data_IF_475741033879
#
_entry.id   IF_475741033879
#
_cell.length_a   1.000
_cell.length_b   1.000
_cell.length_c   1.000
_cell.angle_alpha   90.00
_cell.angle_beta   90.00
_cell.angle_gamma   90.00
#
_symmetry.space_group_name_H-M   'P 1'
#
loop_
_entity.id
_entity.type
_entity.pdbx_description
1 polymer ?
#
# COMPACT_ATOMS: atom_id res chain seq x y z
N UNK A 1 -5.79 -13.02 -17.20
CA UNK A 1 -7.15 -12.55 -16.85
C UNK A 1 -8.32 -13.29 -17.50
N UNK A 2 -8.10 -13.99 -18.63
CA UNK A 2 -9.32 -14.62 -18.48
C UNK A 2 -9.15 -16.22 -17.80
N UNK A 3 -7.95 -16.58 -16.71
CA UNK A 3 -8.23 -18.18 -16.12
C UNK A 3 -9.03 -17.41 -14.99
N UNK A 4 -9.03 -16.03 -14.60
CA UNK A 4 -10.29 -16.23 -13.35
C UNK A 4 -11.32 -14.97 -14.08
N UNK A 5 -12.08 -14.61 -14.95
CA UNK A 5 -13.13 -14.23 -15.35
C UNK A 5 -13.11 -12.93 -14.44
N UNK A 6 -11.60 -11.94 -14.51
CA UNK A 6 -11.57 -11.00 -13.92
C UNK A 6 -11.14 -9.95 -14.94
N UNK A 7 -12.07 -8.61 -14.45
CA UNK A 7 -11.68 -7.62 -15.16
C UNK A 7 -9.92 -6.92 -14.68
N UNK A 8 -9.21 -6.92 -15.63
CA UNK A 8 -7.74 -6.26 -15.18
C UNK A 8 -7.42 -4.90 -16.12
N UNK A 9 -6.92 -4.41 -14.72
CA UNK A 9 -6.64 -2.76 -14.71
C UNK A 9 -5.58 -2.15 -14.80
N UNK A 10 -4.42 -2.50 -15.79
CA UNK A 10 -3.03 -2.15 -15.93
C UNK A 10 -2.84 -0.98 -15.45
N UNK A 11 -1.69 -0.37 -14.55
CA UNK A 11 -1.04 0.63 -13.98
C UNK A 11 0.08 0.68 -14.49
N UNK A 12 0.87 1.58 -14.56
CA UNK A 12 1.79 2.15 -14.90
C UNK A 12 2.91 3.03 -13.19
N UNK A 13 3.85 2.18 -13.17
CA UNK A 13 4.43 2.82 -12.28
C UNK A 13 5.79 2.96 -12.82
N UNK A 14 5.88 4.46 -12.33
CA UNK A 14 6.86 5.59 -13.48
C UNK A 14 8.23 5.58 -12.29
N UNK A 15 8.50 4.89 -11.06
CA UNK A 15 10.06 5.13 -10.50
C UNK A 15 10.50 3.53 -9.79
N UNK A 16 11.69 3.47 -9.82
CA UNK A 16 12.51 2.50 -9.97
C UNK A 16 12.40 2.20 -8.62
N UNK A 17 12.06 2.71 -7.31
CA UNK A 17 11.89 2.61 -5.95
C UNK A 17 10.34 1.84 -5.75
N UNK A 18 9.80 2.30 -6.67
CA UNK A 18 8.62 1.40 -6.16
C UNK A 18 8.29 0.19 -7.35
N UNK A 19 9.05 -1.00 -7.43
CA UNK A 19 9.11 -1.64 -8.63
C UNK A 19 7.92 -2.84 -8.70
N UNK A 20 7.22 -2.69 -7.63
CA UNK A 20 6.02 -3.53 -7.82
C UNK A 20 4.83 -2.69 -6.87
N UNK A 21 3.56 -2.71 -7.32
CA UNK A 21 2.70 -2.44 -7.16
C UNK A 21 2.14 -2.10 -5.51
N UNK A 22 2.64 -3.30 -4.90
CA UNK A 22 2.97 -3.72 -3.39
C UNK A 22 3.58 -2.93 -2.62
N UNK A 23 4.17 -1.88 -3.10
CA UNK A 23 5.16 -0.89 -2.76
C UNK A 23 4.75 0.55 -2.72
N UNK A 24 3.29 0.58 -3.10
CA UNK A 24 3.25 1.98 -3.56
C UNK A 24 1.49 2.22 -3.02
N UNK A 25 0.77 0.58 -2.90
CA UNK A 25 -0.72 0.67 -2.95
C UNK A 25 -1.07 -0.57 -2.05
N UNK A 26 -1.93 0.50 -0.65
CA UNK A 26 -2.44 -0.54 0.09
C UNK A 26 -3.81 -0.55 0.26
N UNK A 27 -4.81 -1.40 -0.46
CA UNK A 27 -5.54 -1.66 -0.02
C UNK A 27 -6.58 -1.36 1.15
N UNK A 28 -7.63 -0.77 1.74
CA UNK A 28 -7.97 -1.51 3.21
C UNK A 28 -9.14 -1.85 2.86
N UNK A 29 -10.14 -1.64 2.07
CA UNK A 29 -11.24 -2.19 1.98
C UNK A 29 -11.90 -2.01 0.26
N UNK A 30 -12.50 -2.59 0.21
CA UNK A 30 -13.43 -1.76 -1.53
C UNK A 30 -13.51 -0.63 -2.10
N UNK A 31 -13.58 0.14 -1.13
CA UNK A 31 -13.88 1.38 -1.50
C UNK A 31 -12.36 2.40 -0.67
N UNK A 32 -11.35 2.45 -0.17
CA UNK A 32 -10.54 3.29 0.19
C UNK A 32 -9.28 2.61 0.28
N UNK A 33 -8.47 2.93 -0.23
CA UNK A 33 -6.58 2.40 -0.37
C UNK A 33 -6.15 3.11 0.05
N UNK A 34 -4.58 3.41 0.25
CA UNK A 34 -3.79 4.45 0.50
C UNK A 34 -2.59 4.18 -0.31
N UNK A 35 -2.24 5.22 -0.91
CA UNK A 35 -1.37 5.13 -2.52
C UNK A 35 -0.24 6.12 -2.22
N UNK A 36 1.15 5.92 -3.24
CA UNK A 36 2.44 6.73 -3.10
C UNK A 36 2.00 7.54 -4.37
N UNK A 37 1.49 8.84 -4.39
CA UNK A 37 0.89 9.40 -5.56
C UNK A 37 2.54 9.77 -6.60
N UNK A 38 3.35 9.81 -6.39
CA UNK A 38 4.48 9.78 -6.96
C UNK A 38 4.94 8.84 -7.74
N UNK A 39 4.59 7.60 -7.30
CA UNK A 39 4.87 6.19 -7.66
C UNK A 39 3.97 6.29 -9.25
N UNK A 40 2.97 6.69 -9.98
CA UNK A 40 2.09 6.21 -10.58
C UNK A 40 2.29 7.59 -11.62
N UNK A 41 1.99 7.29 -13.19
CA UNK A 41 1.80 8.47 -13.84
C UNK A 41 -0.18 8.94 -14.03
N UNK A 42 -0.01 9.78 -14.59
CA UNK A 42 -0.66 10.80 -14.88
C UNK A 42 -2.34 9.74 -15.13
N UNK A 43 -2.46 8.78 -15.84
CA UNK A 43 -3.03 7.80 -16.50
C UNK A 43 -3.47 6.86 -15.46
N UNK A 44 -2.34 6.22 -14.71
CA UNK A 44 -3.01 5.40 -13.93
C UNK A 44 -3.42 6.08 -12.49
N UNK A 45 -3.07 6.75 -12.05
CA UNK A 45 -3.74 7.77 -10.95
C UNK A 45 -5.39 8.53 -11.41
N UNK A 46 -5.91 8.39 -12.77
CA UNK A 46 -7.55 8.57 -13.15
C UNK A 46 -7.78 7.22 -12.56
N UNK A 47 -7.00 6.03 -13.07
CA UNK A 47 -7.42 4.55 -13.42
C UNK A 47 -8.35 4.77 -11.54
N UNK A 48 -6.80 4.97 -10.87
CA UNK A 48 -7.41 4.59 -9.05
C UNK A 48 -7.89 5.32 -8.83
N UNK A 49 -8.63 6.67 -8.89
CA UNK A 49 -10.02 7.27 -8.36
C UNK A 49 -10.54 6.76 -9.05
N UNK A 50 -10.93 6.07 -10.10
CA UNK A 50 -12.02 5.27 -10.79
C UNK A 50 -12.56 3.94 -9.98
N UNK A 51 -11.60 3.50 -9.39
CA UNK A 51 -11.64 2.31 -8.92
C UNK A 51 -11.87 2.50 -7.14
N UNK A 52 -11.41 3.55 -6.47
CA UNK A 52 -11.70 3.79 -5.00
C UNK A 52 -12.39 4.97 -4.76
N UNK A 53 -13.27 4.91 -4.07
CA UNK A 53 -13.94 6.18 -3.53
C UNK A 53 -13.25 6.52 -2.50
N UNK A 54 -12.28 6.44 -1.99
CA UNK A 54 -11.66 7.21 -1.06
C UNK A 54 -9.79 6.55 -1.32
N UNK A 55 -8.99 7.28 -2.15
CA UNK A 55 -7.89 6.82 -2.24
C UNK A 55 -6.92 8.26 -1.53
N UNK A 56 -6.31 7.65 -0.22
CA UNK A 56 -5.93 8.61 0.45
C UNK A 56 -3.89 8.53 0.28
N UNK A 57 -3.87 10.18 0.28
CA UNK A 57 -1.90 9.75 -0.56
C UNK A 57 -1.14 9.68 0.66
N UNK A 58 0.07 8.77 1.09
CA UNK A 58 0.90 8.66 2.20
C UNK A 58 1.96 9.41 2.24
N UNK A 59 3.38 9.91 2.61
CA UNK A 59 3.84 10.63 2.31
C UNK A 59 5.15 9.59 2.01
N UNK A 60 5.77 10.41 0.84
CA UNK A 60 7.31 9.27 -0.02
C UNK A 60 8.29 8.76 0.82
N UNK A 61 8.20 9.73 1.38
CA UNK A 61 10.02 9.34 2.45
C UNK A 61 9.32 8.50 3.24
N UNK A 62 8.78 8.36 4.02
CA UNK A 62 7.83 7.00 4.95
C UNK A 62 7.90 6.08 3.79
N UNK A 63 7.50 5.76 2.89
CA UNK A 63 7.17 5.20 1.56
C UNK A 63 8.80 4.57 1.54
N UNK A 64 9.65 5.35 1.24
CA UNK A 64 10.97 5.24 1.17
C UNK A 64 11.93 4.48 1.71
N UNK A 65 11.66 4.85 3.16
CA UNK A 65 11.93 4.20 4.05
C UNK A 65 11.69 3.38 5.07
N UNK A 66 10.46 3.72 5.04
CA UNK A 66 10.13 2.62 6.05
C UNK A 66 8.78 1.50 5.59
N UNK A 67 8.84 1.58 4.12
CA UNK A 67 8.38 0.91 3.26
C UNK A 67 6.64 0.52 3.92
N UNK A 68 6.22 2.39 4.22
CA UNK A 68 4.85 2.45 4.30
C UNK A 68 3.82 1.83 3.42
N UNK A 69 3.69 1.72 1.97
CA UNK A 69 3.33 1.51 1.02
C UNK A 69 3.31 -0.39 0.78
N UNK A 70 3.96 -0.69 1.57
CA UNK A 70 4.07 -1.89 1.93
C UNK A 70 3.28 -2.89 3.11
N UNK A 71 2.49 -1.72 3.55
CA UNK A 71 1.85 -2.72 4.60
C UNK A 71 0.32 -3.60 4.31
N UNK A 72 0.17 -4.12 5.01
CA UNK A 72 -1.49 -5.19 4.99
C UNK A 72 -2.45 -4.59 6.06
N UNK A 73 -3.53 -4.99 5.28
CA UNK A 73 -4.84 -4.62 6.28
C UNK A 73 -5.59 -5.86 5.97
N UNK A 74 -5.95 -6.80 6.62
CA UNK A 74 -6.30 -7.90 6.43
C UNK A 74 -8.06 -7.88 6.50
N UNK A 75 -8.87 -6.74 7.50
CA UNK A 75 -9.99 -7.41 7.52
C UNK A 75 -10.93 -6.00 7.56
N UNK A 76 -9.65 -4.88 6.92
CA UNK A 76 -10.51 -3.26 7.26
C UNK A 76 -10.49 -2.77 7.99
N UNK A 77 -9.96 -3.12 9.29
CA UNK A 77 -10.19 -2.52 10.48
C UNK A 77 -8.54 -2.33 11.35
N UNK A 78 -7.50 -3.55 10.60
CA UNK A 78 -6.47 -3.56 11.40
C UNK A 78 -5.34 -3.22 9.88
N UNK A 79 -4.31 -2.53 10.64
CA UNK A 79 -3.48 -2.40 9.22
C UNK A 79 -1.61 -2.67 10.24
N UNK A 80 -1.05 -3.82 9.50
CA UNK A 80 0.22 -4.06 10.08
C UNK A 80 1.37 -3.92 8.98
N UNK A 81 2.17 -2.53 9.74
CA UNK A 81 3.23 -2.34 8.68
C UNK A 81 4.44 -2.20 9.85
N UNK A 82 5.35 -1.71 8.75
CA UNK A 82 6.94 -1.64 9.85
C UNK A 82 7.04 0.01 10.50
N UNK A 83 7.84 -0.24 11.17
CA UNK A 83 7.36 0.80 12.48
C UNK A 83 7.98 2.10 12.09
N UNK A 84 7.83 3.37 12.42
CA UNK A 84 8.44 4.36 12.21
C UNK A 84 7.96 5.52 11.13
N UNK A 85 6.68 5.42 10.79
CA UNK A 85 5.79 5.79 9.54
C UNK A 85 4.91 6.14 10.40
N UNK A 86 5.08 7.52 11.42
CA UNK A 86 4.23 8.48 12.41
C UNK A 86 3.49 8.94 11.16
N UNK A 87 3.77 9.49 10.45
CA UNK A 87 2.57 10.45 9.65
C UNK A 87 1.50 10.02 9.22
N UNK A 88 2.17 8.48 8.46
CA UNK A 88 1.00 7.42 7.60
C UNK A 88 -0.06 6.91 9.19
N UNK A 89 1.10 6.38 10.26
CA UNK A 89 -0.03 5.91 11.20
C UNK A 89 -0.81 7.13 11.99
N UNK A 90 -0.23 8.33 11.68
CA UNK A 90 -1.25 9.40 12.47
C UNK A 90 -3.10 9.60 11.37
N UNK A 91 -2.62 9.31 9.79
CA UNK A 91 -3.63 9.29 9.24
C UNK A 91 -4.25 7.74 9.16
N UNK A 92 -3.80 6.90 9.52
CA UNK A 92 -5.06 5.60 9.42
C UNK A 92 -5.76 6.14 10.91
N UNK A 93 -5.18 6.29 11.88
CA UNK A 93 -5.59 6.84 13.08
C UNK A 93 -6.81 7.42 13.06
N UNK A 94 -6.95 8.40 12.41
CA UNK A 94 -7.92 9.51 11.64
C UNK A 94 -9.05 8.77 11.25
N UNK A 95 -8.48 7.87 10.26
CA UNK A 95 -10.04 7.09 10.01
C UNK A 95 -10.25 6.17 10.59
N UNK A 96 -9.91 5.90 11.73
CA UNK A 96 -10.41 5.01 13.26
C UNK A 96 -9.73 3.27 12.31
N UNK A 97 -8.82 3.28 11.74
CA UNK A 97 -8.19 1.92 12.13
C UNK A 97 -6.77 2.28 13.09
N UNK A 98 -6.49 0.47 13.31
CA UNK A 98 -5.93 0.37 14.19
C UNK A 98 -4.58 -0.58 13.92
N UNK A 99 -3.47 0.18 14.10
CA UNK A 99 -2.62 -0.02 13.31
C UNK A 99 -1.05 -0.78 14.20
N UNK A 100 -1.11 -1.80 13.64
CA UNK A 100 0.24 -3.03 14.33
C UNK A 100 1.42 -2.86 13.75
N UNK A 101 2.25 -2.07 14.71
CA UNK A 101 4.14 -1.68 14.13
C UNK A 101 4.78 -3.07 14.33
N UNK A 102 5.45 -3.36 13.42
CA UNK A 102 6.21 -4.38 13.71
C UNK A 102 7.76 -3.94 13.20
N UNK A 103 9.00 -4.45 13.18
CA UNK A 103 10.14 -4.80 12.59
C UNK A 103 10.46 -5.51 11.72
N UNK A 104 10.45 -5.12 10.96
CA UNK A 104 11.12 -5.76 9.67
C UNK A 104 12.05 -5.26 8.36
N UNK A 105 13.16 -4.54 9.68
CA UNK A 105 14.71 -3.65 9.01
C UNK A 105 15.36 -4.50 7.80
N UNK A 106 15.92 -5.74 8.98
CA UNK A 106 16.52 -6.60 7.94
C UNK A 106 15.66 -7.18 6.57
N UNK A 107 14.22 -7.11 6.06
CA UNK A 107 13.73 -7.58 5.32
C UNK A 107 13.37 -6.44 4.48
N UNK A 108 13.13 -5.31 4.98
CA UNK A 108 13.47 -4.09 3.63
C UNK A 108 14.92 -3.85 3.22
N UNK A 109 16.14 -4.43 3.57
CA UNK A 109 17.45 -4.60 3.18
C UNK A 109 17.25 -5.49 1.61
N UNK A 110 16.21 -6.52 1.99
CA UNK A 110 16.49 -7.53 0.41
C UNK A 110 14.95 -7.36 -0.26
N UNK A 111 14.43 -5.50 0.09
CA UNK A 111 13.52 -4.98 -1.14
C UNK A 111 11.91 -5.17 -0.64
N UNK A 112 11.62 -5.82 0.80
CA UNK A 112 10.17 -5.96 1.29
C UNK A 112 9.97 -5.64 2.42
N UNK A 113 8.94 -5.68 2.80
CA UNK A 113 8.07 -5.52 4.62
C UNK A 113 7.31 -6.48 4.40
N UNK A 114 6.15 -5.73 5.52
CA UNK A 114 4.86 -7.08 5.98
C UNK A 114 4.17 -7.16 4.61
N UNK A 115 3.98 -6.52 3.59
CA UNK A 115 2.95 -7.20 2.41
C UNK A 115 3.56 -8.19 1.70
N UNK A 116 5.05 -8.00 1.29
CA UNK A 116 5.57 -9.10 0.56
C UNK A 116 5.72 -10.53 1.87
N UNK A 117 5.61 -10.18 2.99
CA UNK A 117 6.34 -11.13 4.07
C UNK A 117 5.15 -12.16 4.52
N UNK A 118 3.95 -11.85 4.43
CA UNK A 118 2.77 -12.17 4.73
C UNK A 118 2.63 -13.58 4.23
N UNK A 119 1.46 -14.58 5.01
CA UNK A 119 1.14 -15.60 4.49
C UNK A 119 -0.48 -16.02 4.67
N UNK A 120 -0.95 -16.08 3.56
CA UNK A 120 -2.63 -16.28 3.93
C UNK A 120 -2.86 -17.78 3.85
N UNK A 121 -3.49 -18.52 4.20
CA UNK A 121 -4.44 -19.38 4.39
C UNK A 121 -5.93 -19.50 4.09
N UNK A 122 -6.67 -20.56 3.05
CA UNK A 122 -7.78 -20.17 2.43
C UNK A 122 -8.13 -21.75 2.68
#
# INVERSE_FOLDING_TARGET
EDHFNLDIIPLKLKREEFYHLDTCLVPIDSATALFVESAFDKESLVKLQHGFENLIPIPEDEALKNFAGNAFCPDGHHVVMQSGSKKTMKLLGQLGLEVLEVETSEFIKGGGSVFCLKGMYF
#
